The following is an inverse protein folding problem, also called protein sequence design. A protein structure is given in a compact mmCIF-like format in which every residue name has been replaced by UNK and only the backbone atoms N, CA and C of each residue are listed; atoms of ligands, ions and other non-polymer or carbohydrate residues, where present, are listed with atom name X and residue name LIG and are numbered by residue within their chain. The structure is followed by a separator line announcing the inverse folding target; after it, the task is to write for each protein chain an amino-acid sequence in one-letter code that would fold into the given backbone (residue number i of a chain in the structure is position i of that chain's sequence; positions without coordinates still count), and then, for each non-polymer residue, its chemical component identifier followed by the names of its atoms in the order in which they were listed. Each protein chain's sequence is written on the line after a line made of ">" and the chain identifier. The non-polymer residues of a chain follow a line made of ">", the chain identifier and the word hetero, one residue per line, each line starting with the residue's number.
data_IF_050447696981
#
_entry.id   IF_050447696981
#
_cell.length_a   1.000
_cell.length_b   1.000
_cell.length_c   1.000
_cell.angle_alpha   90.00
_cell.angle_beta   90.00
_cell.angle_gamma   90.00
#
_symmetry.space_group_name_H-M   'P 1'
#
loop_
_entity.id
_entity.type
_entity.pdbx_description
1 polymer ?
#
# COMPACT_ATOMS: atom_id res chain seq x y z
N UNK A 1 -14.15 13.35 -18.97
CA UNK A 1 -13.96 12.20 -17.94
C UNK A 1 -14.07 12.63 -16.62
N UNK A 2 -14.44 11.64 -15.93
CA UNK A 2 -14.04 11.85 -14.15
C UNK A 2 -13.42 11.39 -13.92
N UNK A 3 -12.08 11.91 -12.60
CA UNK A 3 -11.13 11.81 -11.97
C UNK A 3 -11.86 10.24 -11.24
N UNK A 4 -10.86 9.62 -10.70
CA UNK A 4 -10.97 8.67 -9.15
C UNK A 4 -11.28 8.98 -8.21
N UNK A 5 -10.99 10.32 -7.63
CA UNK A 5 -11.44 11.15 -6.81
C UNK A 5 -13.01 11.64 -7.15
N UNK A 6 -13.31 12.33 -8.20
CA UNK A 6 -14.98 12.45 -8.30
C UNK A 6 -15.68 11.40 -8.31
N UNK A 7 -14.62 10.35 -8.37
CA UNK A 7 -15.60 9.23 -8.57
C UNK A 7 -15.82 8.58 -6.88
N UNK A 8 -15.05 8.59 -6.34
CA UNK A 8 -14.56 8.24 -4.78
C UNK A 8 -15.28 9.63 -3.55
N UNK A 9 -15.66 11.04 -4.08
CA UNK A 9 -16.02 11.59 -3.75
C UNK A 9 -17.20 11.60 -3.73
N UNK A 10 -18.33 10.85 -4.34
CA UNK A 10 -19.72 10.84 -4.16
C UNK A 10 -19.98 9.65 -3.61
N UNK A 11 -19.11 8.52 -2.85
CA UNK A 11 -19.43 7.67 -1.97
C UNK A 11 -18.94 8.37 -0.48
N UNK A 12 -17.64 9.11 -0.30
CA UNK A 12 -17.53 9.72 0.93
C UNK A 12 -18.23 11.10 1.43
N UNK A 13 -19.15 11.46 0.61
CA UNK A 13 -20.24 12.40 1.01
C UNK A 13 -21.17 11.88 1.47
N UNK A 14 -21.44 10.65 1.46
CA UNK A 14 -22.56 9.90 2.08
C UNK A 14 -22.11 9.82 3.27
N UNK A 15 -22.90 9.49 4.12
CA UNK A 15 -22.84 9.53 5.69
C UNK A 15 -22.41 8.40 5.89
N UNK A 16 -23.33 7.58 5.50
CA UNK A 16 -23.20 5.69 5.80
C UNK A 16 -21.77 5.30 4.67
N UNK A 17 -21.23 5.90 4.41
CA UNK A 17 -20.05 5.19 3.24
C UNK A 17 -18.34 6.25 3.71
N UNK A 18 -18.68 7.46 4.27
CA UNK A 18 -17.64 8.24 4.67
C UNK A 18 -16.57 7.80 5.77
N UNK A 19 -16.75 6.81 6.89
CA UNK A 19 -16.44 6.57 7.84
C UNK A 19 -14.99 5.23 7.60
N UNK A 20 -15.65 4.72 6.20
CA UNK A 20 -14.84 3.54 5.87
C UNK A 20 -13.75 3.61 4.70
N UNK A 21 -14.53 4.81 3.84
CA UNK A 21 -13.49 5.76 3.11
C UNK A 21 -12.48 6.79 4.21
N UNK A 22 -12.84 7.37 4.91
CA UNK A 22 -11.56 8.08 5.64
C UNK A 22 -10.56 7.07 5.97
N UNK A 23 -10.51 5.69 6.11
CA UNK A 23 -9.64 4.72 6.04
C UNK A 23 -9.41 4.17 4.70
N UNK A 24 -10.18 3.85 4.03
CA UNK A 24 -9.53 3.13 2.71
C UNK A 24 -9.15 4.28 1.85
N UNK A 25 -9.53 5.32 1.55
CA UNK A 25 -8.91 5.70 0.67
C UNK A 25 -7.97 6.69 0.60
N UNK A 26 -6.63 7.19 1.46
CA UNK A 26 -5.75 7.58 2.07
C UNK A 26 -4.53 6.11 1.24
N UNK A 27 -4.43 5.53 1.48
CA UNK A 27 -3.50 4.62 0.67
C UNK A 27 -4.22 4.31 -0.37
N UNK A 28 -5.23 4.56 -1.22
CA UNK A 28 -5.36 4.10 -2.32
C UNK A 28 -4.82 5.34 -3.12
N UNK A 29 -5.28 6.29 -2.73
CA UNK A 29 -4.77 8.12 -3.69
C UNK A 29 -3.56 7.87 -3.44
N UNK A 30 -2.18 7.10 -2.63
CA UNK A 30 -1.28 7.60 -2.73
C UNK A 30 -0.70 6.38 -3.76
N UNK A 31 -1.56 5.29 -3.84
CA UNK A 31 -1.15 3.99 -5.12
C UNK A 31 -1.54 4.79 -6.17
N UNK A 32 -2.14 6.30 -6.79
CA UNK A 32 -2.79 6.16 -7.55
C UNK A 32 -1.87 6.88 -9.15
N UNK A 33 -0.93 6.96 -8.37
CA UNK A 33 0.49 7.37 -9.28
C UNK A 33 0.84 6.09 -10.30
N UNK A 34 0.15 5.35 -9.98
CA UNK A 34 0.65 3.66 -10.74
C UNK A 34 -0.55 3.25 -11.91
N UNK A 35 -0.15 3.04 -12.49
CA UNK A 35 -1.15 2.05 -13.77
C UNK A 35 -1.73 0.67 -13.32
N UNK A 36 -2.36 0.35 -14.06
CA UNK A 36 -2.94 -1.01 -13.66
C UNK A 36 -1.89 -2.46 -13.79
N UNK A 37 -1.01 -1.56 -14.51
CA UNK A 37 0.26 -3.00 -14.35
C UNK A 37 1.31 -2.57 -13.61
N UNK A 38 1.10 -1.58 -12.79
CA UNK A 38 2.17 -0.76 -11.90
C UNK A 38 3.11 -0.02 -12.03
N UNK A 39 3.20 0.58 -13.59
CA UNK A 39 3.82 1.17 -14.01
C UNK A 39 3.25 2.86 -13.58
N UNK A 40 4.72 3.66 -13.59
CA UNK A 40 4.67 5.28 -12.83
C UNK A 40 3.62 5.66 -13.97
N UNK A 41 2.71 6.76 -13.67
CA UNK A 41 1.53 7.54 -14.16
C UNK A 41 1.75 9.08 -13.93
N UNK A 42 1.69 10.25 -14.55
CA UNK A 42 1.24 11.48 -14.08
C UNK A 42 -0.56 12.06 -14.41
N UNK A 43 -0.59 10.96 -15.07
CA UNK A 43 -1.88 11.32 -15.78
C UNK A 43 -2.75 10.60 -16.08
N UNK A 44 -4.09 9.77 -16.26
CA UNK A 44 -5.02 8.93 -16.43
C UNK A 44 -4.82 8.45 -18.03
N UNK A 45 -5.10 7.16 -18.85
CA UNK A 45 -5.49 6.62 -19.93
C UNK A 45 -6.80 7.44 -19.75
N UNK A 46 -7.43 7.68 -20.99
CA UNK A 46 -8.51 7.99 -21.44
C UNK A 46 -8.45 7.35 -23.10
N UNK A 47 -10.22 7.19 -23.25
CA UNK A 47 -10.93 6.65 -24.44
C UNK A 47 -11.31 7.67 -25.29
N UNK A 48 -11.43 8.23 -24.53
CA UNK A 48 -12.89 9.66 -25.13
C UNK A 48 -11.43 11.33 -25.28
N UNK A 49 -12.22 11.87 -24.24
CA UNK A 49 -11.48 13.07 -24.23
C UNK A 49 -10.01 13.00 -23.68
N UNK A 50 -9.11 14.16 -24.25
CA UNK A 50 -7.76 14.39 -23.19
C UNK A 50 -6.83 14.08 -24.15
N UNK A 51 -5.46 14.74 -24.07
CA UNK A 51 -4.66 15.23 -25.20
C UNK A 51 -4.15 13.93 -25.54
N UNK A 52 -3.31 14.07 -26.74
CA UNK A 52 -2.67 12.95 -27.52
C UNK A 52 -1.31 12.51 -26.41
N UNK A 53 -1.73 11.12 -26.66
CA UNK A 53 -0.40 10.36 -25.44
C UNK A 53 1.05 10.27 -26.85
N UNK A 54 2.35 10.61 -25.90
CA UNK A 54 2.98 10.01 -26.17
C UNK A 54 3.67 8.88 -27.15
N UNK A 55 3.91 8.91 -28.40
CA UNK A 55 3.98 7.54 -29.23
C UNK A 55 5.52 6.69 -28.41
N UNK A 56 5.04 5.38 -28.45
CA UNK A 56 6.61 4.87 -27.65
C UNK A 56 7.15 4.64 -28.68
N UNK A 57 8.66 4.03 -28.23
CA UNK A 57 9.63 3.91 -29.62
C UNK A 57 9.71 2.44 -29.74
N UNK A 58 8.59 1.47 -29.37
CA UNK A 58 8.96 0.06 -29.13
C UNK A 58 8.31 -0.06 -30.95
N UNK A 59 7.37 -0.34 -31.46
CA UNK A 59 6.86 -0.29 -32.74
C UNK A 59 6.67 0.93 -33.57
N UNK A 60 6.69 1.01 -34.71
CA UNK A 60 6.11 2.23 -35.43
C UNK A 60 4.76 1.66 -36.17
N UNK A 61 4.47 0.23 -36.49
CA UNK A 61 2.96 -0.16 -36.82
C UNK A 61 1.88 0.05 -35.56
N UNK A 62 2.72 -0.38 -34.53
CA UNK A 62 1.47 -0.25 -33.30
C UNK A 62 1.22 1.05 -32.68
N UNK A 63 -0.04 1.20 -33.32
CA UNK A 63 -0.32 2.55 -32.53
C UNK A 63 -1.24 2.91 -31.09
N UNK A 64 -0.59 4.01 -30.77
CA UNK A 64 -1.26 4.43 -29.54
C UNK A 64 -2.75 4.36 -29.45
N UNK A 65 -3.45 3.38 -28.78
CA UNK A 65 -5.01 3.63 -29.04
C UNK A 65 -5.81 4.68 -27.64
N UNK A 66 -5.06 5.07 -27.18
CA UNK A 66 -5.43 6.17 -25.79
C UNK A 66 -4.81 7.87 -25.92
N UNK A 67 -5.26 8.55 -25.10
CA UNK A 67 -4.87 9.67 -25.04
C UNK A 67 -4.84 10.03 -23.35
N UNK A 68 -4.06 11.49 -23.26
CA UNK A 68 -4.21 11.23 -21.96
C UNK A 68 -5.41 11.93 -21.30
N UNK A 69 -5.61 11.43 -20.27
CA UNK A 69 -6.76 12.27 -19.31
C UNK A 69 -6.38 13.44 -18.43
N UNK A 70 -6.79 13.41 -17.66
CA UNK A 70 -6.80 14.51 -16.20
C UNK A 70 -5.37 13.98 -15.67
N UNK A 71 -4.82 14.67 -14.84
CA UNK A 71 -3.53 14.62 -13.65
C UNK A 71 -4.28 13.60 -12.80
N UNK A 72 -3.13 13.14 -12.17
CA UNK A 72 -2.86 12.28 -11.44
C UNK A 72 -2.59 13.10 -10.03
N UNK A 73 -3.52 12.85 -9.18
CA UNK A 73 -3.47 13.48 -7.56
C UNK A 73 -3.56 12.40 -6.70
N UNK A 74 -2.39 11.95 -6.43
CA UNK A 74 -1.85 11.19 -5.08
C UNK A 74 -1.59 11.58 -3.53
N UNK A 75 -2.44 13.00 -3.68
CA UNK A 75 -2.19 13.36 -2.37
C UNK A 75 -3.36 12.92 -1.49
N UNK A 76 -2.91 13.21 0.29
CA UNK A 76 -3.98 12.56 0.74
C UNK A 76 -4.21 13.14 2.53
N UNK A 77 -4.88 12.86 3.18
CA UNK A 77 -5.01 13.02 4.72
C UNK A 77 -5.35 11.39 5.55
N UNK A 78 -4.31 10.98 6.52
CA UNK A 78 -4.70 9.53 7.05
C UNK A 78 -5.66 10.25 8.37
N UNK A 79 -6.43 9.33 9.08
CA UNK A 79 -7.45 9.61 10.17
C UNK A 79 -6.83 10.57 11.19
N UNK A 80 -5.34 10.44 11.46
CA UNK A 80 -5.10 11.15 12.39
C UNK A 80 -4.06 12.48 12.53
N UNK A 81 -4.85 13.04 10.65
CA UNK A 81 -4.44 14.33 10.46
C UNK A 81 -3.27 14.88 9.98
N UNK A 82 -2.42 13.72 9.28
CA UNK A 82 -1.37 13.64 8.84
C UNK A 82 -1.39 14.33 7.42
N UNK A 83 -0.85 15.03 6.36
CA UNK A 83 -1.49 14.95 4.70
C UNK A 83 0.13 14.48 4.05
N UNK A 84 0.06 13.85 2.88
CA UNK A 84 1.17 13.88 2.25
C UNK A 84 0.53 14.06 0.20
N UNK A 85 1.82 14.05 0.38
CA UNK A 85 2.08 14.52 -1.74
C UNK A 85 1.74 13.37 -2.56
N UNK A 86 2.16 12.52 -1.94
CA UNK A 86 2.59 11.12 -2.79
C UNK A 86 2.98 10.32 -2.24
N UNK A 87 3.21 8.84 -2.65
CA UNK A 87 3.82 7.79 -2.55
C UNK A 87 4.95 7.48 -1.76
N UNK A 88 6.24 8.82 -1.81
CA UNK A 88 7.05 8.26 -1.09
C UNK A 88 6.99 8.96 0.25
N UNK A 89 6.07 10.36 0.25
CA UNK A 89 5.80 11.09 1.82
C UNK A 89 5.10 9.86 2.38
N UNK A 90 4.08 9.25 1.78
CA UNK A 90 3.02 8.33 2.21
C UNK A 90 3.88 6.47 3.04
N UNK A 91 4.86 6.36 2.01
CA UNK A 91 5.81 5.61 2.61
C UNK A 91 6.52 5.76 3.84
N UNK A 92 7.23 6.89 3.53
CA UNK A 92 7.88 7.56 4.73
C UNK A 92 7.05 7.74 6.21
N UNK A 93 6.23 7.71 6.11
CA UNK A 93 5.01 7.83 7.38
C UNK A 93 4.68 6.44 8.19
N UNK A 94 4.45 5.39 6.93
CA UNK A 94 4.58 4.26 7.33
C UNK A 94 5.67 3.68 8.01
N UNK A 95 6.97 3.69 7.00
CA UNK A 95 7.96 3.41 7.77
C UNK A 95 9.14 4.08 9.17
N UNK A 96 7.70 5.42 9.58
CA UNK A 96 8.29 5.97 10.80
C UNK A 96 7.69 5.17 12.23
N UNK A 97 6.85 4.29 11.72
CA UNK A 97 6.38 3.36 12.72
C UNK A 97 6.77 1.50 12.30
N UNK A 98 8.37 1.59 12.75
CA UNK A 98 8.69 0.14 12.51
C UNK A 98 8.31 -1.18 13.35
N UNK A 99 7.62 -0.46 14.07
CA UNK A 99 6.94 -1.82 15.19
C UNK A 99 5.63 -2.19 14.29
N UNK A 100 4.50 -1.50 14.17
CA UNK A 100 3.76 -1.88 13.01
C UNK A 100 4.01 -2.70 11.44
N UNK A 101 5.51 -1.99 10.83
CA UNK A 101 5.53 -2.77 9.70
C UNK A 101 6.23 -4.28 10.54
N UNK A 102 7.51 -4.53 11.58
CA UNK A 102 7.65 -5.68 11.39
C UNK A 102 6.83 -6.80 12.81
N UNK A 103 5.19 -5.85 12.81
CA UNK A 103 4.36 -7.02 13.29
C UNK A 103 3.94 -7.38 12.28
N UNK A 104 3.73 -6.47 11.60
CA UNK A 104 3.05 -7.18 9.89
C UNK A 104 3.21 -8.25 9.30
N UNK A 105 4.78 -7.59 9.23
CA UNK A 105 5.86 -8.64 8.73
C UNK A 105 6.07 -9.58 9.22
N UNK A 106 6.13 -9.95 10.88
CA UNK A 106 6.43 -11.50 11.32
C UNK A 106 5.03 -12.37 11.66
N UNK A 107 4.12 -11.68 11.49
CA UNK A 107 2.60 -12.01 10.89
C UNK A 107 2.51 -12.96 9.84
N UNK A 108 3.00 -12.54 8.71
CA UNK A 108 2.96 -12.97 6.79
C UNK A 108 3.81 -14.05 6.90
N UNK A 109 5.27 -13.81 7.62
CA UNK A 109 6.20 -14.85 7.65
C UNK A 109 5.54 -15.79 8.54
N UNK A 110 5.59 -15.75 9.59
CA UNK A 110 5.17 -16.99 10.72
C UNK A 110 3.48 -17.81 9.32
N UNK A 111 2.80 -17.02 8.75
CA UNK A 111 1.36 -18.15 8.19
C UNK A 111 2.55 -18.36 7.02
N UNK A 112 3.08 -17.93 6.12
CA UNK A 112 3.69 -18.54 5.31
C UNK A 112 4.44 -19.28 5.49
N UNK A 113 5.30 -19.98 6.76
CA UNK A 113 6.42 -20.76 7.54
C UNK A 113 5.26 -21.84 7.83
N UNK A 114 4.98 -21.63 8.25
CA UNK A 114 3.82 -22.57 9.18
C UNK A 114 2.51 -22.87 8.66
N UNK A 115 2.23 -22.40 7.52
CA UNK A 115 1.00 -23.21 6.75
C UNK A 115 -0.08 -22.64 7.62
N UNK A 116 -0.47 -21.79 8.65
CA UNK A 116 -1.69 -21.53 9.17
C UNK A 116 -1.96 -20.18 10.24
N UNK A 117 -3.04 -19.73 9.82
CA UNK A 117 -3.55 -18.23 10.47
C UNK A 117 -3.04 -17.89 11.80
N UNK A 118 -2.35 -16.56 12.48
CA UNK A 118 -2.17 -16.79 13.87
C UNK A 118 -3.55 -16.76 14.75
N UNK A 119 -3.33 -17.23 15.37
CA UNK A 119 -4.87 -17.49 16.54
C UNK A 119 -4.07 -16.35 17.54
N UNK A 120 -5.72 -16.27 18.25
CA UNK A 120 -5.20 -15.35 19.65
C UNK A 120 -4.35 -15.59 20.53
N UNK A 121 -3.59 -17.04 20.71
CA UNK A 121 -2.70 -17.43 22.02
C UNK A 121 -1.63 -17.46 21.32
N UNK A 122 -1.06 -16.95 19.73
CA UNK A 122 0.10 -16.69 19.34
C UNK A 122 0.66 -14.99 19.56
N UNK A 123 -0.39 -14.43 19.48
CA UNK A 123 -0.15 -12.48 19.93
C UNK A 123 0.90 -12.28 21.16
N UNK A 124 0.68 -13.37 21.58
CA UNK A 124 2.15 -12.61 22.74
C UNK A 124 3.65 -12.85 22.37
N UNK A 125 3.70 -14.32 21.74
CA UNK A 125 4.45 -14.47 20.83
C UNK A 125 5.25 -13.82 19.87
N UNK A 126 4.06 -13.42 19.27
CA UNK A 126 4.63 -12.11 17.98
C UNK A 126 4.95 -10.67 18.66
N UNK A 127 4.25 -10.45 19.53
CA UNK A 127 4.99 -9.42 20.35
C UNK A 127 6.23 -9.60 20.98
N UNK A 128 6.74 -10.64 21.06
CA UNK A 128 8.01 -10.68 21.81
C UNK A 128 9.04 -10.91 20.78
N UNK A 129 8.54 -11.77 19.45
CA UNK A 129 9.43 -11.50 18.34
C UNK A 129 9.50 -10.29 17.73
N UNK A 130 8.63 -9.55 17.83
CA UNK A 130 8.97 -7.74 17.42
C UNK A 130 9.72 -7.27 18.19
N UNK A 131 9.20 -7.46 19.48
CA UNK A 131 10.16 -6.93 20.55
C UNK A 131 11.86 -7.21 20.52
N UNK A 132 12.15 -8.33 20.29
CA UNK A 132 13.47 -8.84 20.10
C UNK A 132 14.08 -8.31 18.70
N UNK A 133 13.07 -8.25 17.63
CA UNK A 133 13.75 -8.23 16.42
C UNK A 133 14.02 -6.39 16.40
N UNK A 134 13.49 -5.51 17.03
CA UNK A 134 13.94 -4.25 17.80
C UNK A 134 14.98 -4.11 18.05
N UNK A 135 15.24 -4.71 19.15
CA UNK A 135 16.46 -4.58 20.33
C UNK A 135 17.83 -4.98 19.49
N UNK A 136 17.50 -6.10 18.37
CA UNK A 136 18.81 -6.90 17.47
C UNK A 136 18.40 -5.76 16.07
N UNK A 137 18.07 -4.21 16.03
CA UNK A 137 18.39 -3.86 14.95
C UNK A 137 17.31 -3.59 13.53
N UNK A 138 16.33 -4.30 14.17
CA UNK A 138 15.05 -4.46 13.54
C UNK A 138 15.26 -4.47 11.59
N UNK A 139 16.15 -5.49 11.78
CA UNK A 139 16.17 -5.81 9.82
C UNK A 139 15.14 -6.71 9.90
N UNK A 140 14.97 -7.17 8.83
CA UNK A 140 14.51 -8.59 7.98
C UNK A 140 14.76 -10.04 8.93
N UNK A 141 16.32 -9.43 8.27
CA UNK A 141 16.87 -11.05 8.35
C UNK A 141 17.01 -11.32 10.33
N UNK A 142 16.71 -10.16 10.91
CA UNK A 142 16.82 -10.41 12.70
C UNK A 142 15.35 -11.41 12.72
N UNK A 143 14.07 -10.76 11.76
CA UNK A 143 13.35 -11.10 12.23
C UNK A 143 12.72 -12.02 11.73
N UNK A 144 12.98 -12.83 10.58
CA UNK A 144 13.51 -14.26 10.01
C UNK A 144 13.94 -15.32 10.82
N UNK A 145 15.08 -14.91 11.99
CA UNK A 145 15.60 -15.36 12.64
C UNK A 145 14.97 -15.43 13.58
N UNK A 146 14.44 -14.53 14.42
CA UNK A 146 13.63 -14.63 15.59
C UNK A 146 12.32 -15.77 15.61
N UNK A 147 11.34 -15.40 14.55
CA UNK A 147 10.23 -16.21 13.81
C UNK A 147 10.93 -17.61 13.42
N UNK A 148 11.79 -18.39 13.29
CA UNK A 148 12.23 -19.24 13.03
C UNK A 148 13.11 -20.44 14.42
N UNK A 149 13.44 -19.43 14.92
CA UNK A 149 13.64 -19.63 16.74
C UNK A 149 12.24 -19.85 17.77
N UNK A 150 11.55 -19.19 16.75
CA UNK A 150 10.00 -19.23 18.44
C UNK A 150 9.40 -20.25 18.03
N UNK A 151 8.55 -20.71 19.25
CA UNK A 151 8.22 -21.86 19.57
C UNK A 151 6.65 -22.07 18.40
N UNK A 152 6.42 -20.51 18.18
CA UNK A 152 5.37 -21.19 17.15
C UNK A 152 5.76 -21.36 15.54
N UNK A 153 7.29 -21.46 15.16
CA UNK A 153 7.91 -22.58 14.28
C UNK A 153 8.45 -23.77 14.36
N UNK A 154 8.47 -24.12 15.89
CA UNK A 154 9.55 -25.26 16.63
C UNK A 154 8.58 -26.25 16.88
N UNK A 155 7.18 -25.69 17.38
CA UNK A 155 6.41 -26.89 18.08
C UNK A 155 5.35 -27.04 16.79
N UNK A 156 5.59 -26.97 15.58
CA UNK A 156 4.77 -27.52 14.28
C UNK A 156 4.80 -28.96 14.10
#
# INVERSE_FOLDING_TARGET
>A
TKTIREQLARHSTDMSCAACHAKLDPPGFALEAFDVIGGWRDRYRSIGEGDAAPRGSIDPFIGIGFKLGPKVDASGVLPDGHTFSGITEFQAMLAADSTRLLKNLAEQITIYSTGREIAFSDREQIKAIVANAQKNGGGVRTLIQEVVQSALFQTK
#
